data_IF_662323758261
#
_entry.id   IF_662323758261
#
_cell.length_a   1.000
_cell.length_b   1.000
_cell.length_c   1.000
_cell.angle_alpha   90.00
_cell.angle_beta   90.00
_cell.angle_gamma   90.00
#
_symmetry.space_group_name_H-M   'P 1'
#
loop_
_entity.id
_entity.type
_entity.pdbx_description
1 polymer ?
#
# COMPACT_ATOMS: atom_id res chain seq x y z
N UNK A 1 -34.95 -33.18 9.47
CA UNK A 1 -33.85 -31.57 9.62
C UNK A 1 -34.94 -30.54 8.76
N UNK A 2 -35.76 -30.70 7.89
CA UNK A 2 -36.18 -29.17 7.35
C UNK A 2 -37.47 -28.57 8.43
N UNK A 3 -37.90 -29.69 9.21
CA UNK A 3 -39.31 -29.00 10.17
C UNK A 3 -38.32 -28.81 11.60
N UNK A 4 -37.50 -29.31 12.29
CA UNK A 4 -36.43 -29.08 12.93
C UNK A 4 -35.68 -27.74 12.71
N UNK A 5 -35.49 -27.14 11.51
CA UNK A 5 -34.75 -25.99 11.29
C UNK A 5 -36.01 -24.98 11.12
N UNK A 6 -36.81 -24.82 10.80
CA UNK A 6 -38.28 -24.59 11.16
C UNK A 6 -38.94 -24.22 12.46
N UNK A 7 -38.41 -24.87 13.06
CA UNK A 7 -38.65 -24.73 14.13
C UNK A 7 -37.75 -24.33 15.72
N UNK A 8 -36.70 -24.15 15.17
CA UNK A 8 -35.68 -23.34 15.68
C UNK A 8 -35.38 -22.30 14.99
N UNK A 9 -36.50 -22.09 13.82
CA UNK A 9 -36.28 -20.60 13.00
C UNK A 9 -37.55 -19.76 14.49
N UNK A 10 -38.34 -20.29 14.21
CA UNK A 10 -39.42 -19.89 15.10
C UNK A 10 -39.14 -19.30 16.77
N UNK A 11 -38.46 -21.21 17.21
CA UNK A 11 -37.90 -20.26 18.79
C UNK A 11 -37.08 -19.17 18.87
N UNK A 12 -35.68 -18.96 17.55
CA UNK A 12 -34.96 -18.33 17.94
C UNK A 12 -35.70 -16.44 17.61
N UNK A 13 -36.54 -16.39 17.05
CA UNK A 13 -37.56 -15.10 16.55
C UNK A 13 -38.05 -14.92 18.36
N UNK A 14 -38.91 -15.48 18.67
CA UNK A 14 -39.41 -15.68 19.64
C UNK A 14 -38.73 -15.78 21.31
N UNK A 15 -37.34 -16.08 21.71
CA UNK A 15 -36.87 -16.58 22.35
C UNK A 15 -36.48 -15.25 23.28
N UNK A 16 -37.08 -15.66 24.55
CA UNK A 16 -36.38 -14.18 25.39
C UNK A 16 -34.95 -14.45 25.58
N UNK A 17 -34.72 -13.06 26.41
CA UNK A 17 -33.00 -12.75 26.77
C UNK A 17 -31.98 -13.53 27.32
N UNK A 18 -32.36 -14.75 28.32
CA UNK A 18 -31.73 -15.72 28.48
C UNK A 18 -31.41 -16.79 27.65
N UNK A 19 -32.03 -16.81 26.40
CA UNK A 19 -32.36 -18.30 25.69
C UNK A 19 -31.67 -17.80 24.15
N UNK A 20 -31.47 -16.63 24.09
CA UNK A 20 -31.09 -15.94 22.61
C UNK A 20 -29.45 -16.48 22.49
N UNK A 21 -28.54 -16.79 23.86
CA UNK A 21 -27.39 -17.20 23.77
C UNK A 21 -26.92 -18.44 22.92
N UNK A 22 -28.47 -19.80 23.30
CA UNK A 22 -28.38 -20.52 22.76
C UNK A 22 -28.36 -20.61 21.05
N UNK A 23 -28.97 -19.53 20.67
CA UNK A 23 -28.99 -19.40 19.31
C UNK A 23 -28.01 -18.75 18.51
N UNK A 24 -27.09 -18.10 19.30
CA UNK A 24 -26.21 -16.97 18.55
C UNK A 24 -25.08 -17.29 17.67
N UNK A 25 -24.89 -18.78 18.11
CA UNK A 25 -23.85 -19.84 17.06
C UNK A 25 -24.04 -21.15 16.20
N UNK A 26 -25.67 -20.71 16.15
CA UNK A 26 -26.09 -21.92 15.52
C UNK A 26 -25.90 -21.71 13.40
N UNK A 27 -25.39 -23.17 13.05
CA UNK A 27 -25.08 -23.33 12.05
C UNK A 27 -25.71 -22.91 10.58
N UNK A 28 -27.32 -22.72 11.03
CA UNK A 28 -28.33 -22.28 10.00
C UNK A 28 -28.53 -20.80 9.49
N UNK A 29 -27.97 -20.22 8.47
CA UNK A 29 -28.19 -18.78 8.55
C UNK A 29 -29.65 -18.28 8.42
N UNK A 30 -30.47 -19.00 8.41
CA UNK A 30 -31.97 -18.66 8.39
C UNK A 30 -32.63 -18.63 9.59
N UNK A 31 -31.70 -19.59 11.11
CA UNK A 31 -31.97 -19.49 12.49
C UNK A 31 -31.13 -18.13 12.70
N UNK A 32 -30.08 -17.36 12.13
CA UNK A 32 -29.60 -16.75 12.85
C UNK A 32 -30.09 -15.13 11.74
N UNK A 33 -30.66 -14.93 10.99
CA UNK A 33 -31.79 -14.39 10.23
C UNK A 33 -33.38 -13.89 10.86
N UNK A 34 -33.63 -14.86 12.11
CA UNK A 34 -34.69 -14.54 12.42
C UNK A 34 -34.24 -14.50 14.00
N UNK A 35 -33.17 -14.63 14.22
CA UNK A 35 -32.79 -14.36 15.61
C UNK A 35 -32.22 -12.62 15.62
N UNK A 36 -32.07 -11.72 14.41
CA UNK A 36 -31.89 -10.86 14.02
C UNK A 36 -33.38 -10.05 13.60
N UNK A 37 -33.92 -10.73 13.59
CA UNK A 37 -35.47 -9.83 13.56
C UNK A 37 -35.97 -9.98 14.96
N UNK A 38 -35.57 -10.48 15.88
CA UNK A 38 -35.90 -10.34 17.77
C UNK A 38 -36.12 -9.13 18.02
N UNK A 39 -36.82 -8.76 19.06
CA UNK A 39 -36.50 -7.07 19.41
C UNK A 39 -35.64 -7.26 20.44
N UNK A 40 -35.79 -8.66 21.02
CA UNK A 40 -35.00 -8.41 22.33
C UNK A 40 -33.61 -8.70 22.71
N UNK A 41 -32.94 -8.93 20.89
CA UNK A 41 -31.31 -8.82 20.68
C UNK A 41 -30.71 -7.39 21.09
N UNK A 42 -29.48 -7.90 22.05
CA UNK A 42 -28.79 -6.69 22.82
C UNK A 42 -27.51 -6.39 21.70
N UNK A 43 -27.04 -5.99 22.15
CA UNK A 43 -25.92 -5.07 21.24
C UNK A 43 -24.57 -6.40 21.01
N UNK A 44 -24.52 -6.36 22.35
CA UNK A 44 -23.48 -7.41 22.63
C UNK A 44 -23.62 -8.51 21.68
N UNK A 45 -25.13 -9.32 21.56
CA UNK A 45 -25.49 -10.58 20.37
C UNK A 45 -24.96 -9.92 19.39
N UNK A 46 -25.58 -8.64 18.75
CA UNK A 46 -25.52 -8.45 17.29
C UNK A 46 -23.96 -8.35 17.05
N UNK A 47 -23.14 -8.07 17.95
CA UNK A 47 -21.46 -8.17 17.92
C UNK A 47 -21.07 -9.06 17.57
N UNK A 48 -21.23 -10.20 18.75
CA UNK A 48 -20.72 -12.09 18.22
C UNK A 48 -21.25 -12.18 17.03
N UNK A 49 -22.36 -12.09 16.26
CA UNK A 49 -22.68 -12.14 15.09
C UNK A 49 -21.83 -11.51 13.97
N UNK A 50 -21.68 -10.44 14.22
CA UNK A 50 -20.94 -9.54 13.29
C UNK A 50 -19.22 -10.10 12.90
N UNK A 51 -18.74 -10.67 14.23
CA UNK A 51 -17.36 -11.40 14.05
C UNK A 51 -17.60 -12.35 13.95
N UNK A 52 -18.35 -13.51 13.65
CA UNK A 52 -18.34 -14.84 12.68
C UNK A 52 -18.02 -14.47 11.25
N UNK A 53 -17.13 -14.98 10.70
CA UNK A 53 -16.39 -15.55 9.74
C UNK A 53 -17.24 -16.27 9.11
N UNK A 54 -17.63 -17.24 9.58
CA UNK A 54 -17.98 -18.39 9.06
C UNK A 54 -19.78 -18.22 8.17
N UNK A 55 -20.09 -16.80 8.31
CA UNK A 55 -21.53 -16.53 8.17
C UNK A 55 -21.52 -15.94 6.73
N UNK A 56 -22.40 -16.17 5.64
CA UNK A 56 -22.98 -15.46 4.70
C UNK A 56 -22.77 -14.36 4.52
N UNK A 57 -22.79 -13.49 2.78
CA UNK A 57 -22.81 -12.02 3.02
C UNK A 57 -24.44 -11.35 3.35
N UNK A 58 -25.38 -12.42 2.91
CA UNK A 58 -26.39 -11.80 3.44
C UNK A 58 -27.29 -11.85 4.92
N UNK A 59 -26.68 -12.49 5.50
CA UNK A 59 -26.54 -12.48 6.84
C UNK A 59 -25.99 -10.92 7.36
N UNK A 60 -25.00 -11.30 7.40
CA UNK A 60 -23.87 -9.75 7.53
C UNK A 60 -24.63 -8.58 6.69
N UNK A 61 -25.38 -8.37 6.06
CA UNK A 61 -25.90 -7.22 4.65
C UNK A 61 -26.83 -7.02 5.35
N UNK A 62 -27.77 -8.36 5.82
CA UNK A 62 -28.80 -7.58 6.79
C UNK A 62 -28.95 -7.33 8.13
N UNK A 63 -27.55 -7.42 8.99
CA UNK A 63 -27.20 -7.13 9.97
C UNK A 63 -26.71 -5.96 10.31
N UNK A 64 -26.32 -5.03 8.82
CA UNK A 64 -25.19 -4.05 8.26
C UNK A 64 -26.61 -2.94 7.99
N UNK A 65 -27.56 -3.30 7.48
CA UNK A 65 -28.62 -2.36 7.21
C UNK A 65 -29.28 -2.22 8.36
N UNK A 66 -29.83 -3.00 9.39
CA UNK A 66 -30.45 -2.72 10.72
C UNK A 66 -30.33 -1.57 11.35
N UNK A 67 -30.91 -0.42 11.44
CA UNK A 67 -30.81 0.53 12.11
C UNK A 67 -30.38 0.75 13.64
N UNK A 68 -31.30 -0.37 14.00
CA UNK A 68 -30.73 -0.81 15.91
C UNK A 68 -29.03 -0.69 15.54
N UNK A 69 -28.36 -1.56 14.71
CA UNK A 69 -26.78 -1.79 14.92
C UNK A 69 -25.92 -0.76 14.49
N UNK A 70 -26.83 0.12 13.25
CA UNK A 70 -25.99 0.95 12.71
C UNK A 70 -24.96 1.96 12.89
N UNK A 71 -25.50 2.97 14.38
CA UNK A 71 -24.51 3.81 14.90
C UNK A 71 -24.05 3.14 16.32
N UNK A 72 -23.53 1.60 16.39
CA UNK A 72 -22.86 0.95 17.45
C UNK A 72 -21.61 0.86 17.08
N UNK A 73 -20.75 1.33 16.72
CA UNK A 73 -19.18 1.36 16.43
C UNK A 73 -18.63 0.10 16.78
N UNK A 74 -18.87 -0.27 18.10
CA UNK A 74 -18.06 -1.99 18.10
C UNK A 74 -18.61 -2.80 16.53
N UNK A 75 -19.96 -2.66 16.33
CA UNK A 75 -20.83 -3.31 15.35
C UNK A 75 -20.26 -2.93 13.97
N UNK A 76 -20.07 -1.76 13.61
CA UNK A 76 -19.41 -1.29 12.74
C UNK A 76 -18.08 -1.27 12.09
N UNK A 77 -17.66 -1.68 13.44
CA UNK A 77 -16.05 -2.13 13.00
C UNK A 77 -15.96 -3.74 12.90
N UNK A 78 -16.24 -3.95 13.69
CA UNK A 78 -17.24 -5.83 13.32
C UNK A 78 -16.97 -6.09 11.85
N UNK A 79 -18.04 -5.72 11.68
CA UNK A 79 -18.71 -5.75 10.12
C UNK A 79 -17.54 -5.11 9.26
N UNK A 80 -16.97 -4.04 9.08
CA UNK A 80 -15.67 -3.84 8.28
C UNK A 80 -14.30 -4.51 8.50
N UNK A 81 -14.47 -5.67 9.74
CA UNK A 81 -12.78 -6.36 9.69
C UNK A 81 -13.75 -7.65 9.20
N UNK A 82 -14.72 -8.04 9.03
CA UNK A 82 -15.01 -8.72 8.36
C UNK A 82 -14.89 -9.18 6.83
N UNK A 83 -14.38 -10.39 6.64
CA UNK A 83 -13.91 -10.53 5.29
C UNK A 83 -15.19 -10.60 4.24
N UNK A 84 -16.06 -12.00 5.28
CA UNK A 84 -17.43 -11.86 4.45
C UNK A 84 -18.47 -11.38 4.55
N UNK A 85 -18.46 -10.16 4.74
CA UNK A 85 -19.41 -8.36 5.03
C UNK A 85 -18.94 -8.31 3.36
N UNK A 86 -20.37 -8.01 2.48
CA UNK A 86 -19.97 -7.65 1.21
C UNK A 86 -19.79 -6.32 0.98
N UNK A 87 -19.28 -5.99 -0.39
CA UNK A 87 -18.33 -4.89 -0.15
C UNK A 87 -18.78 -3.31 -0.01
N UNK A 88 -20.51 -2.91 -0.09
CA UNK A 88 -20.98 -1.94 -0.67
C UNK A 88 -21.28 -1.47 1.57
N UNK A 89 -21.51 -2.90 2.07
CA UNK A 89 -21.84 -2.82 3.37
C UNK A 89 -20.92 -2.52 4.14
N UNK A 90 -20.12 -3.21 3.77
CA UNK A 90 -18.13 -2.85 4.67
C UNK A 90 -18.06 -1.63 4.21
N UNK A 91 -18.13 -0.30 2.98
CA UNK A 91 -17.70 0.63 2.88
C UNK A 91 -18.42 1.61 3.04
N UNK A 92 -19.85 1.18 3.73
CA UNK A 92 -20.98 2.14 4.72
C UNK A 92 -20.69 2.07 5.84
N UNK A 93 -20.41 1.08 6.51
CA UNK A 93 -19.70 0.86 8.26
C UNK A 93 -18.47 1.67 8.22
N UNK A 94 -17.41 1.61 7.32
CA UNK A 94 -16.51 2.26 7.22
C UNK A 94 -16.31 3.91 7.15
N UNK A 95 -17.25 4.36 6.52
CA UNK A 95 -17.35 6.08 6.85
C UNK A 95 -17.51 6.37 8.37
N UNK A 96 -17.86 5.71 9.40
CA UNK A 96 -18.22 6.38 10.42
C UNK A 96 -17.23 6.01 11.68
N UNK A 97 -15.89 5.06 11.22
CA UNK A 97 -14.91 4.50 12.01
C UNK A 97 -13.83 5.86 12.16
N UNK A 98 -12.96 5.60 13.25
CA UNK A 98 -11.92 6.36 13.07
C UNK A 98 -10.86 6.32 12.59
N UNK A 99 -9.86 7.30 12.45
CA UNK A 99 -9.07 7.38 11.51
C UNK A 99 -7.90 6.14 11.80
N UNK A 100 -7.38 5.72 13.04
CA UNK A 100 -6.48 4.93 13.06
C UNK A 100 -7.30 3.36 12.83
N UNK A 101 -8.40 3.15 13.30
CA UNK A 101 -8.92 1.82 12.55
C UNK A 101 -9.00 1.90 11.49
N UNK A 102 -9.74 2.98 10.55
CA UNK A 102 -9.47 2.72 8.82
C UNK A 102 -8.24 2.57 8.21
N UNK A 103 -6.72 3.03 9.23
CA UNK A 103 -5.50 2.91 8.69
C UNK A 103 -4.85 1.16 9.16
N UNK A 104 -5.73 0.42 10.33
CA UNK A 104 -6.02 -0.56 10.53
C UNK A 104 -6.45 -1.98 9.60
N UNK A 105 -7.75 -1.40 8.94
CA UNK A 105 -8.46 -2.28 7.85
C UNK A 105 -7.70 -2.10 6.52
N UNK A 106 -6.89 -0.74 6.49
CA UNK A 106 -6.19 -0.83 4.76
C UNK A 106 -5.25 -1.83 4.59
N UNK A 107 -4.15 -1.82 6.02
CA UNK A 107 -3.56 -2.52 6.23
C UNK A 107 -3.68 -4.09 6.07
N UNK A 108 -5.20 -4.51 6.45
CA UNK A 108 -5.04 -5.57 7.07
C UNK A 108 -5.19 -7.11 5.77
N UNK A 109 -4.46 -8.14 6.30
CA UNK A 109 -4.13 -8.85 4.47
C UNK A 109 -5.01 -9.86 4.54
N UNK A 110 -5.99 -10.09 5.73
CA UNK A 110 -7.47 -10.93 5.71
C UNK A 110 -8.47 -10.16 4.49
N UNK A 111 -8.71 -8.54 4.10
CA UNK A 111 -9.79 -8.12 3.33
C UNK A 111 -9.64 -8.14 1.95
N UNK A 112 -10.87 -8.17 1.38
CA UNK A 112 -10.30 -7.77 0.06
C UNK A 112 -9.70 -6.76 -0.38
N UNK A 113 -9.09 -6.64 -1.49
CA UNK A 113 -7.78 -5.98 -2.07
C UNK A 113 -8.77 -5.05 -2.18
N UNK A 114 -9.67 -4.69 -3.17
CA UNK A 114 -10.40 -3.74 -3.52
C UNK A 114 -11.06 -2.58 -2.43
N UNK A 115 -11.49 -3.29 -1.11
CA UNK A 115 -11.82 -2.43 0.04
C UNK A 115 -10.92 -1.80 0.26
N UNK A 116 -9.67 -2.37 0.45
CA UNK A 116 -8.30 -1.85 0.94
C UNK A 116 -7.90 -0.73 0.27
N UNK A 117 -7.96 -0.61 -0.86
CA UNK A 117 -7.84 0.12 -1.61
C UNK A 117 -8.62 1.79 -1.67
N UNK A 118 -9.93 1.65 -2.01
CA UNK A 118 -11.28 2.26 -1.30
C UNK A 118 -10.43 2.87 0.49
N UNK A 119 -10.54 2.02 1.54
CA UNK A 119 -10.32 2.81 2.36
C UNK A 119 -8.82 3.47 2.15
N UNK A 120 -7.69 3.22 2.13
CA UNK A 120 -6.66 4.02 1.38
C UNK A 120 -6.56 4.97 0.29
N UNK A 121 -7.94 5.39 -0.52
CA UNK A 121 -7.99 6.39 -0.78
C UNK A 121 -9.01 7.51 -0.15
N UNK A 122 -9.73 7.05 0.87
CA UNK A 122 -10.45 7.76 1.90
C UNK A 122 -9.16 8.84 2.85
N UNK A 123 -8.49 7.62 3.22
CA UNK A 123 -7.12 8.03 4.21
C UNK A 123 -6.56 9.22 3.88
N UNK A 124 -5.76 8.75 2.27
CA UNK A 124 -4.92 9.93 1.29
C UNK A 124 -5.67 11.32 1.12
N UNK A 125 -6.80 11.33 0.94
CA UNK A 125 -7.84 12.42 0.95
C UNK A 125 -7.81 12.68 2.24
N UNK A 126 -7.92 12.58 3.37
CA UNK A 126 -8.08 13.29 4.92
C UNK A 126 -6.57 13.57 4.82
N UNK A 127 -5.48 12.73 5.18
CA UNK A 127 -4.42 13.25 5.32
C UNK A 127 -3.92 15.19 5.63
N UNK A 128 -4.40 15.76 4.79
CA UNK A 128 -4.30 17.63 4.28
C UNK A 128 -4.63 18.35 5.60
N UNK A 129 -6.24 17.36 5.89
CA UNK A 129 -6.59 17.65 7.09
C UNK A 129 -6.45 18.06 8.70
N UNK A 130 -5.64 16.57 8.52
CA UNK A 130 -5.12 15.66 9.97
C UNK A 130 -4.31 16.42 10.34
N UNK A 131 -4.83 16.43 11.92
CA UNK A 131 -3.25 17.52 12.66
C UNK A 131 -2.21 16.32 12.84
N UNK A 132 -0.87 17.75 12.84
CA UNK A 132 0.83 16.92 12.63
C UNK A 132 0.61 15.90 13.22
N UNK A 133 0.73 15.68 14.88
CA UNK A 133 0.48 14.81 15.59
C UNK A 133 -0.29 13.71 15.37
N UNK A 134 -1.35 13.77 14.87
CA UNK A 134 -1.77 11.88 14.51
C UNK A 134 -1.23 12.11 13.26
N UNK A 135 -0.76 12.87 12.09
CA UNK A 135 -0.01 12.25 11.00
C UNK A 135 1.30 11.89 11.68
N UNK A 136 2.01 11.98 12.51
CA UNK A 136 3.22 10.93 13.32
C UNK A 136 2.90 9.97 13.57
N UNK A 137 1.68 9.79 14.55
CA UNK A 137 1.19 8.39 14.60
C UNK A 137 0.85 7.32 13.98
N UNK A 138 0.09 8.04 12.77
CA UNK A 138 -0.41 7.29 11.21
C UNK A 138 1.10 6.61 10.73
N UNK A 139 1.43 7.65 10.61
CA UNK A 139 2.92 7.36 10.16
C UNK A 139 3.63 6.01 10.00
N UNK A 140 3.54 5.45 11.63
CA UNK A 140 3.99 4.23 11.93
C UNK A 140 3.17 2.75 11.51
N UNK A 141 1.77 3.45 11.58
CA UNK A 141 0.91 2.23 11.24
C UNK A 141 0.16 1.89 10.05
N UNK A 142 -0.03 3.01 8.98
CA UNK A 142 -0.61 3.15 7.81
C UNK A 142 0.47 2.13 6.50
N UNK A 143 0.05 1.40 5.23
CA UNK A 143 0.01 0.79 4.41
C UNK A 143 0.41 2.03 3.08
N UNK A 144 1.43 1.21 2.18
CA UNK A 144 0.86 1.67 0.46
C UNK A 144 0.38 2.78 0.41
N UNK A 145 -0.29 3.34 -0.60
CA UNK A 145 -0.76 4.46 -1.12
C UNK A 145 -0.52 5.71 0.20
N UNK A 146 -0.81 5.34 1.10
CA UNK A 146 -0.76 6.46 2.89
C UNK A 146 -0.25 7.31 3.37
N UNK A 147 1.12 6.14 3.40
CA UNK A 147 2.57 6.34 3.62
C UNK A 147 3.32 7.69 2.11
N UNK A 148 3.08 6.61 1.10
CA UNK A 148 3.73 7.90 0.64
C UNK A 148 2.71 9.31 -0.10
N UNK A 149 1.36 9.52 0.74
CA UNK A 149 0.79 11.03 0.60
C UNK A 149 1.52 11.57 1.85
N UNK A 150 1.81 10.53 3.00
CA UNK A 150 2.13 11.65 4.44
C UNK A 150 3.81 12.14 3.89
N UNK A 151 4.40 11.37 2.85
CA UNK A 151 6.12 11.63 2.60
C UNK A 151 5.73 12.67 1.92
N UNK A 152 4.93 13.41 1.41
CA UNK A 152 4.40 14.48 0.92
C UNK A 152 4.43 15.59 1.47
N UNK A 153 3.71 15.65 2.59
CA UNK A 153 3.11 16.71 3.38
C UNK A 153 4.40 17.83 3.94
N UNK A 154 5.53 17.43 3.92
CA UNK A 154 7.01 18.59 3.82
C UNK A 154 6.86 18.46 5.27
N UNK A 155 6.80 17.59 6.38
CA UNK A 155 7.53 17.31 7.78
C UNK A 155 8.48 16.38 8.04
N UNK A 156 9.22 16.95 8.74
CA UNK A 156 11.09 16.27 8.62
C UNK A 156 10.25 15.07 9.64
N UNK A 157 9.83 15.29 11.16
CA UNK A 157 9.16 14.06 12.20
C UNK A 157 8.27 13.20 10.83
N UNK A 158 7.08 13.46 9.96
CA UNK A 158 6.64 12.91 9.41
C UNK A 158 7.65 11.77 9.07
N UNK A 159 8.14 12.43 7.91
CA UNK A 159 9.31 11.51 6.88
C UNK A 159 10.07 10.33 7.32
N UNK A 160 10.57 10.79 8.79
CA UNK A 160 11.46 10.17 9.46
C UNK A 160 10.79 8.83 10.35
N UNK A 161 8.96 9.24 10.81
CA UNK A 161 8.21 8.54 11.02
C UNK A 161 8.04 7.07 10.27
N UNK A 162 7.55 7.64 8.90
CA UNK A 162 7.39 6.71 7.71
C UNK A 162 8.63 5.72 7.23
N UNK A 163 9.43 6.39 7.59
CA UNK A 163 11.19 5.46 7.15
C UNK A 163 11.16 4.61 8.28
N UNK A 164 10.68 5.01 9.48
CA UNK A 164 10.84 3.50 10.96
C UNK A 164 9.38 2.32 10.01
N UNK A 165 8.75 2.93 9.51
CA UNK A 165 7.36 1.92 9.17
C UNK A 165 7.75 0.34 8.61
N UNK A 166 7.37 -0.80 9.41
CA UNK A 166 7.95 -1.63 9.11
C UNK A 166 6.91 -2.23 7.72
N UNK A 167 5.99 -1.89 7.30
CA UNK A 167 5.01 -1.59 6.07
C UNK A 167 5.28 -1.14 5.06
N UNK A 168 6.98 -0.38 4.94
CA UNK A 168 7.11 0.53 3.82
C UNK A 168 8.10 -0.34 2.95
N UNK A 169 7.91 -0.48 1.96
CA UNK A 169 8.71 -1.30 0.92
C UNK A 169 9.93 -0.50 -0.20
N UNK A 170 10.72 -1.70 -0.24
CA UNK A 170 11.71 -0.82 -1.26
C UNK A 170 10.92 -0.40 -2.29
N UNK A 171 10.14 -0.70 -3.14
CA UNK A 171 9.56 -0.53 -4.21
C UNK A 171 8.68 1.05 -4.10
N UNK A 172 8.08 0.96 -2.78
CA UNK A 172 7.52 2.55 -3.02
C UNK A 172 8.54 3.49 -2.51
N UNK A 173 9.29 3.62 -1.85
CA UNK A 173 10.77 4.08 -1.65
C UNK A 173 11.17 4.74 -3.69
N UNK A 174 11.69 3.53 -3.83
CA UNK A 174 11.63 3.56 -5.47
C UNK A 174 10.93 4.54 -6.23
N UNK A 175 9.62 4.35 -6.35
CA UNK A 175 8.85 5.08 -7.00
C UNK A 175 8.78 6.26 -6.30
N UNK A 176 8.90 6.67 -4.89
CA UNK A 176 8.95 8.34 -4.37
C UNK A 176 10.44 8.93 -4.97
N UNK A 177 11.18 8.08 -4.56
CA UNK A 177 12.61 8.79 -5.56
C UNK A 177 12.87 8.90 -6.77
N UNK A 178 12.10 8.32 -7.88
CA UNK A 178 12.17 8.46 -9.15
C UNK A 178 10.99 9.41 -9.55
N UNK A 179 10.35 10.51 -8.71
CA UNK A 179 9.79 11.08 -8.98
C UNK A 179 10.48 12.42 -8.74
N UNK A 180 10.27 12.95 -9.72
CA UNK A 180 10.91 14.68 -10.04
C UNK A 180 10.10 15.55 -9.34
N UNK A 181 8.69 15.77 -8.63
CA UNK A 181 7.96 15.99 -7.61
C UNK A 181 8.82 15.63 -6.49
N UNK A 182 9.44 14.86 -6.10
CA UNK A 182 9.80 14.48 -4.47
C UNK A 182 10.92 15.63 -4.14
N UNK A 183 10.71 16.33 -2.97
CA UNK A 183 11.66 17.60 -2.34
C UNK A 183 12.67 17.04 -1.99
N UNK A 184 13.57 17.82 -1.66
CA UNK A 184 15.23 17.93 -1.72
C UNK A 184 15.25 16.95 -0.07
N UNK A 185 14.54 17.71 0.83
CA UNK A 185 14.77 17.16 2.44
C UNK A 185 14.24 15.83 2.62
N UNK A 186 13.47 14.91 1.83
CA UNK A 186 12.54 13.89 1.61
C UNK A 186 13.93 12.72 1.15
N UNK A 187 14.43 13.29 0.32
CA UNK A 187 15.55 12.18 -0.48
C UNK A 187 16.90 12.57 0.40
N UNK A 188 17.17 13.71 0.67
CA UNK A 188 18.21 13.81 1.63
C UNK A 188 18.66 12.64 2.52
N UNK A 189 17.03 12.75 3.33
CA UNK A 189 16.94 11.82 4.87
C UNK A 189 16.77 10.70 4.17
N UNK A 190 15.91 10.07 3.19
CA UNK A 190 16.45 8.76 2.44
C UNK A 190 17.88 8.47 2.34
N UNK A 191 18.77 9.19 1.71
CA UNK A 191 20.10 9.12 1.41
C UNK A 191 21.07 8.93 2.90
N UNK A 192 20.36 9.65 3.89
CA UNK A 192 21.30 9.17 5.20
C UNK A 192 20.14 8.64 6.03
N UNK A 193 19.56 7.69 5.20
CA UNK A 193 18.86 6.47 6.44
C UNK A 193 19.59 5.16 6.38
N UNK A 194 20.38 4.81 7.77
CA UNK A 194 21.30 3.68 7.90
C UNK A 194 20.97 2.43 7.39
N UNK A 195 18.80 2.36 7.09
CA UNK A 195 18.67 0.66 6.77
C UNK A 195 18.43 0.98 5.13
N UNK A 196 17.95 2.24 4.68
CA UNK A 196 17.47 2.36 2.93
C UNK A 196 18.43 2.62 2.49
N UNK A 197 19.27 3.70 2.76
CA UNK A 197 20.82 3.86 1.99
C UNK A 197 21.74 2.59 1.83
N UNK A 198 21.55 1.84 2.57
CA UNK A 198 22.26 -0.05 2.43
C UNK A 198 21.81 -0.68 1.42
N UNK A 199 20.34 -0.28 0.72
CA UNK A 199 19.69 -1.20 0.05
C UNK A 199 20.19 -1.00 -1.32
N UNK A 200 20.26 -1.98 -2.21
CA UNK A 200 20.86 -1.55 -3.32
C UNK A 200 20.25 -1.53 -4.76
N UNK A 201 18.84 -1.33 -4.52
CA UNK A 201 17.90 -0.89 -5.52
C UNK A 201 17.71 0.65 -4.95
N UNK A 202 17.49 1.02 -3.67
CA UNK A 202 17.88 2.38 -2.89
C UNK A 202 18.71 3.30 -3.69
N UNK A 203 20.00 2.46 -3.55
CA UNK A 203 21.12 3.34 -3.94
C UNK A 203 21.20 4.12 -5.34
N UNK A 204 20.70 3.04 -6.35
CA UNK A 204 20.58 2.85 -7.75
C UNK A 204 19.59 4.09 -8.19
N UNK A 205 18.73 3.49 -7.20
CA UNK A 205 17.71 5.39 -7.54
C UNK A 205 17.91 6.81 -7.03
N UNK A 206 18.55 6.44 -6.00
CA UNK A 206 19.32 7.77 -5.38
C UNK A 206 20.22 8.35 -6.01
N UNK A 207 21.05 7.65 -6.65
CA UNK A 207 22.41 7.63 -8.07
C UNK A 207 21.81 8.75 -9.13
N UNK A 208 20.66 8.34 -9.39
CA UNK A 208 19.45 8.98 -10.51
C UNK A 208 18.94 10.25 -10.34
N UNK A 209 18.56 10.19 -9.15
CA UNK A 209 17.90 11.91 -8.24
C UNK A 209 18.56 12.57 -8.58
N UNK A 210 18.41 14.47 -8.68
CA UNK A 210 19.08 15.69 -9.02
C UNK A 210 19.59 16.17 -7.24
N UNK A 211 18.59 15.87 -6.38
CA UNK A 211 18.45 16.11 -4.84
C UNK A 211 19.80 15.43 -4.17
N UNK A 212 20.13 14.16 -4.69
CA UNK A 212 21.22 13.19 -3.78
C UNK A 212 22.31 14.43 -3.64
N UNK A 213 22.75 14.36 -2.48
CA UNK A 213 24.28 14.54 -2.21
C UNK A 213 25.16 14.23 -2.73
N UNK A 214 25.99 14.81 -3.45
CA UNK A 214 27.18 13.90 -4.28
C UNK A 214 27.90 13.77 -3.61
N UNK A 215 28.49 13.62 -1.94
CA UNK A 215 29.05 12.28 -0.93
C UNK A 215 28.46 11.42 -0.76
N UNK A 216 27.10 11.41 -0.81
CA UNK A 216 26.15 10.22 -0.68
C UNK A 216 26.26 9.14 -1.99
N UNK A 217 26.45 10.05 -3.24
CA UNK A 217 27.07 8.86 -4.10
C UNK A 217 27.62 8.46 -4.13
N UNK A 218 29.02 8.68 -4.11
CA UNK A 218 30.08 8.74 -4.66
C UNK A 218 30.20 7.41 -3.51
N UNK A 219 29.94 7.61 -1.69
CA UNK A 219 29.68 6.46 -0.54
C UNK A 219 29.12 5.27 -1.23
N UNK A 220 28.06 5.53 -2.01
CA UNK A 220 27.51 4.21 -2.87
C UNK A 220 28.28 3.78 -3.87
N UNK A 221 29.32 4.11 -4.90
CA UNK A 221 29.72 3.28 -5.93
C UNK A 221 30.72 2.22 -5.67
N UNK A 222 31.21 2.37 -4.54
CA UNK A 222 32.34 1.01 -4.37
C UNK A 222 31.17 -0.33 -3.87
N UNK A 223 30.03 0.14 -3.81
CA UNK A 223 29.05 -1.50 -3.54
C UNK A 223 28.25 -1.88 -4.86
N UNK A 224 28.34 -0.75 -5.95
CA UNK A 224 27.56 -0.90 -7.01
C UNK A 224 28.36 -2.12 -8.10
N UNK A 225 27.76 -2.48 -8.39
CA UNK A 225 28.15 -4.00 -9.78
C UNK A 225 28.59 -2.88 -10.87
N UNK A 226 29.41 -3.31 -11.22
CA UNK A 226 30.14 -2.84 -12.79
C UNK A 226 29.30 -1.93 -13.92
N UNK A 227 28.57 -3.21 -14.03
CA UNK A 227 27.89 -3.54 -15.24
C UNK A 227 26.67 -2.12 -15.07
N UNK A 228 25.77 -1.87 -13.54
CA UNK A 228 25.27 -0.88 -13.10
C UNK A 228 25.96 0.81 -13.31
N UNK A 229 27.06 0.36 -12.88
CA UNK A 229 27.56 1.73 -12.92
C UNK A 229 27.88 2.62 -14.61
N UNK A 230 28.05 1.18 -15.40
CA UNK A 230 28.05 1.73 -16.70
C UNK A 230 26.66 1.96 -17.05
N UNK A 231 25.90 1.44 -16.55
CA UNK A 231 24.45 1.89 -17.26
C UNK A 231 24.03 3.07 -16.75
N UNK A 232 24.30 3.47 -15.46
CA UNK A 232 24.19 4.49 -14.82
C UNK A 232 25.13 6.35 -15.89
N UNK A 233 26.65 5.81 -15.82
CA UNK A 233 26.90 6.68 -16.76
C UNK A 233 26.76 6.64 -18.03
N UNK A 234 26.10 5.39 -18.84
CA UNK A 234 25.24 6.21 -20.02
C UNK A 234 23.57 6.80 -19.49
N UNK A 235 23.26 6.93 -18.27
CA UNK A 235 21.75 7.51 -18.13
C UNK A 235 21.75 8.42 -18.03
N UNK A 236 21.05 9.34 -19.24
CA UNK A 236 21.06 10.88 -19.15
C UNK A 236 20.00 11.52 -17.54
N UNK A 237 19.17 10.76 -17.05
CA UNK A 237 18.35 11.12 -15.60
C UNK A 237 19.59 11.41 -14.58
N UNK A 238 20.81 10.76 -15.00
CA UNK A 238 22.02 11.09 -14.04
C UNK A 238 22.36 12.58 -13.73
N UNK A 239 22.52 13.26 -12.86
CA UNK A 239 22.70 14.50 -12.27
C UNK A 239 24.54 15.13 -13.14
N UNK A 240 24.70 15.62 -14.08
CA UNK A 240 25.89 16.29 -14.73
C UNK A 240 27.21 16.10 -13.73
N UNK A 241 26.97 16.57 -12.50
CA UNK A 241 28.02 16.65 -11.00
C UNK A 241 28.49 14.97 -10.92
N UNK A 242 27.53 14.37 -10.96
CA UNK A 242 28.22 12.62 -10.39
C UNK A 242 28.59 12.12 -11.66
N UNK A 243 28.76 12.91 -12.69
CA UNK A 243 29.08 11.64 -13.91
C UNK A 243 30.89 11.37 -13.77
N UNK A 244 31.80 12.52 -13.60
CA UNK A 244 32.95 12.49 -13.26
C UNK A 244 33.59 11.86 -12.18
N UNK A 245 32.32 11.31 -10.96
CA UNK A 245 33.16 10.33 -10.25
C UNK A 245 33.02 9.03 -10.51
N UNK A 246 31.66 8.90 -11.69
CA UNK A 246 31.09 7.44 -11.74
C UNK A 246 32.15 7.40 -13.10
N UNK A 247 32.35 8.09 -13.93
CA UNK A 247 34.02 8.00 -15.12
C UNK A 247 35.05 7.34 -14.10
N UNK A 248 35.39 7.93 -13.17
CA UNK A 248 36.55 8.07 -11.70
C UNK A 248 36.29 6.74 -11.31
N UNK A 249 35.43 6.10 -10.96
CA UNK A 249 35.40 4.79 -10.14
C UNK A 249 35.31 3.76 -11.51
N UNK A 250 34.65 4.22 -12.62
CA UNK A 250 35.13 3.15 -13.93
C UNK A 250 36.31 2.62 -14.16
N UNK A 251 36.87 3.47 -14.05
CA UNK A 251 38.59 3.57 -14.16
C UNK A 251 39.09 2.81 -13.40
N UNK A 252 38.92 3.10 -12.13
CA UNK A 252 39.42 2.77 -11.03
C UNK A 252 39.43 0.39 -10.80
N UNK A 253 38.18 0.21 -11.77
CA UNK A 253 38.05 -0.75 -11.94
C UNK A 253 38.28 -1.26 -13.17
N UNK A 254 39.22 -0.81 -14.15
CA UNK A 254 39.78 -1.14 -15.43
C UNK A 254 38.97 -1.06 -16.62
N UNK A 255 37.47 -0.45 -16.35
CA UNK A 255 36.86 -0.66 -17.68
C UNK A 255 36.68 1.29 -18.08
N UNK A 256 36.85 0.99 -19.62
CA UNK A 256 37.23 1.69 -20.41
C UNK A 256 35.36 2.47 -20.69
N UNK A 257 34.56 3.60 -20.13
CA UNK A 257 33.63 3.72 -20.28
C UNK A 257 32.88 4.14 -21.74
N UNK A 258 34.12 5.15 -22.38
CA UNK A 258 33.68 5.71 -23.59
C UNK A 258 33.46 4.86 -24.76
N UNK A 259 34.93 4.01 -24.68
CA UNK A 259 34.66 2.73 -25.59
C UNK A 259 33.22 2.12 -25.44
N UNK A 260 32.47 1.61 -24.49
CA UNK A 260 30.60 1.10 -24.47
C UNK A 260 29.84 1.68 -25.09
N UNK A 261 30.22 3.29 -25.11
CA UNK A 261 28.90 4.18 -25.59
C UNK A 261 29.43 4.13 -26.83
N UNK A 262 30.54 4.28 -27.60
CA UNK A 262 30.77 4.54 -28.90
C UNK A 262 30.41 3.00 -29.71
N UNK A 263 30.81 1.57 -28.94
CA UNK A 263 30.84 0.46 -29.64
C UNK A 263 29.53 -0.22 -29.90
N UNK A 264 28.40 0.26 -29.93
CA UNK A 264 27.46 0.02 -30.39
C UNK A 264 26.47 0.87 -31.79
N UNK A 265 27.24 2.26 -31.98
CA UNK A 265 27.10 2.91 -32.84
C UNK A 265 27.85 2.79 -34.27
N UNK A 266 29.23 1.91 -33.88
CA UNK A 266 29.73 1.41 -35.19
C UNK A 266 29.69 0.11 -36.08
N UNK A 267 28.72 -0.53 -36.16
CA UNK A 267 27.78 -1.75 -36.50
C UNK A 267 26.50 -1.08 -37.88
N UNK A 268 26.77 -0.10 -38.90
CA UNK A 268 26.44 0.61 -39.50
C UNK A 268 27.42 1.21 -40.43
N UNK A 269 28.58 0.65 -40.77
CA UNK A 269 29.01 1.00 -41.85
C UNK A 269 28.32 1.11 -42.92
N UNK A 270 27.43 1.28 -43.83
CA UNK A 270 27.15 1.42 -44.82
C UNK A 270 27.62 0.82 -45.79
N UNK A 271 27.98 -0.46 -46.29
CA UNK A 271 28.55 -0.57 -46.92
C UNK A 271 27.60 -0.14 -48.43
N UNK A 272 28.35 1.17 -49.28
CA UNK A 272 27.92 1.62 -50.63
C UNK A 272 28.59 0.64 -51.51
N UNK A 273 28.35 -0.36 -51.59
CA UNK A 273 28.50 -1.23 -52.93
C UNK A 273 27.16 -1.75 -53.22
N UNK A 274 26.89 -1.84 -54.94
CA UNK A 274 25.68 -2.47 -54.99
C UNK A 274 24.44 -1.26 -55.21
N UNK A 275 24.43 -0.37 -56.19
CA UNK A 275 23.33 0.35 -56.48
C UNK A 275 24.16 1.45 -57.95
N UNK A 276 24.19 0.80 -59.05
CA UNK A 276 25.09 1.88 -59.77
C UNK A 276 25.06 0.55 -60.84
N UNK A 277 24.07 -0.43 -61.13
CA UNK A 277 23.57 -1.01 -62.32
C UNK A 277 22.26 -0.56 -63.00
N UNK A 278 21.95 0.16 -64.21
CA UNK A 278 20.41 -0.61 -64.55
C UNK A 278 19.34 0.66 -64.25
N UNK A 279 19.84 1.76 -64.89
CA UNK A 279 18.43 2.21 -65.62
C UNK A 279 18.95 2.72 -67.22
N UNK A 280 18.36 2.26 -68.01
CA UNK A 280 18.65 2.31 -69.84
C UNK A 280 18.66 3.22 -70.28
N UNK A 281 19.29 3.39 -71.10
CA UNK A 281 18.79 3.38 -72.41
C UNK A 281 19.12 2.72 -73.50
#
# INVERSE_FOLDING_TARGET
MQKEEEDRIRQAAGADEDEIGRYLHDPSPAVIKALLANNRLTDQDALIIARRKNLPGDVLDALARDKRWSEIYPIRLALARNPKTPLIAALSNARGLRLFDLAELAGSPLLPMVFRHKIEAVLTEKIPTVALGLKRSLAKTVSGGVLLALMKENDSDIITACLTNPRLTEALLYKLISRKSTRADTIQKIAGHPNWSSRYTVRLALVRNPHTPLARCVDFFPDLRTIDLRNLFGDPSVPTMVRPYLHQELLSRGEQPEEALFGEETLYEITDEENAEGIAE
#
